data_IF_262595627710
#
_entry.id   IF_262595627710
#
_cell.length_a   1.000
_cell.length_b   1.000
_cell.length_c   1.000
_cell.angle_alpha   90.00
_cell.angle_beta   90.00
_cell.angle_gamma   90.00
#
_symmetry.space_group_name_H-M   'P 1'
#
loop_
_entity.id
_entity.type
_entity.pdbx_description
1 polymer ?
#
# COMPACT_ATOMS: atom_id res chain seq x y z
N UNK A 1 -12.62 -17.77 29.06
CA UNK A 1 -11.99 -17.67 27.93
C UNK A 1 -11.93 -16.46 27.55
N UNK A 2 -10.70 -15.70 27.16
CA UNK A 2 -10.26 -14.41 27.27
C UNK A 2 -9.36 -15.00 25.14
N UNK A 3 -10.92 -14.25 24.31
CA UNK A 3 -10.60 -14.37 23.60
C UNK A 3 -9.46 -12.82 22.96
N UNK A 4 -8.18 -13.49 22.99
CA UNK A 4 -7.30 -12.32 22.47
C UNK A 4 -7.47 -11.88 20.94
N UNK A 5 -7.78 -10.48 20.72
CA UNK A 5 -7.93 -9.64 19.78
C UNK A 5 -7.03 -9.57 18.99
N UNK A 6 -7.04 -10.20 17.58
CA UNK A 6 -5.78 -10.02 17.14
C UNK A 6 -5.81 -8.62 16.14
N UNK A 7 -4.54 -7.72 16.38
CA UNK A 7 -3.95 -6.86 16.00
C UNK A 7 -3.44 -6.71 14.61
N UNK A 8 -3.89 -6.38 14.04
CA UNK A 8 -3.18 -6.33 12.25
C UNK A 8 -2.79 -5.16 11.65
N UNK A 9 -1.72 -4.76 11.41
CA UNK A 9 -1.14 -3.76 10.99
C UNK A 9 -0.43 -4.04 9.96
N UNK A 10 -0.36 -2.77 8.69
CA UNK A 10 0.68 -2.97 7.62
C UNK A 10 1.76 -1.83 7.70
N UNK A 11 2.64 -1.98 6.87
CA UNK A 11 3.64 -0.80 6.52
C UNK A 11 4.27 -0.82 5.22
N UNK A 12 4.29 0.33 4.85
CA UNK A 12 4.89 0.53 3.08
C UNK A 12 6.13 0.52 3.66
N UNK A 13 6.90 0.16 2.79
CA UNK A 13 8.40 0.58 2.44
C UNK A 13 8.90 1.61 1.60
N UNK A 14 10.29 2.60 1.61
CA UNK A 14 10.62 2.86 0.72
C UNK A 14 11.00 2.33 -0.38
N UNK A 15 11.21 2.89 -1.70
CA UNK A 15 11.48 2.01 -2.42
C UNK A 15 13.28 1.51 -2.35
N UNK A 16 13.65 0.26 -2.78
CA UNK A 16 14.91 -0.60 -2.89
C UNK A 16 15.71 0.14 -4.05
N UNK A 17 16.73 -0.21 -3.74
CA UNK A 17 18.29 0.25 -5.37
C UNK A 17 17.33 -0.56 -6.31
N UNK A 18 16.82 -1.15 -6.63
CA UNK A 18 16.16 -1.73 -8.08
C UNK A 18 14.93 -1.73 -8.57
N UNK A 19 14.47 -0.93 -6.92
CA UNK A 19 13.20 -0.38 -7.92
C UNK A 19 12.90 1.14 -8.31
N UNK A 20 14.41 1.59 -7.64
CA UNK A 20 14.88 3.12 -8.01
C UNK A 20 15.34 3.06 -9.86
N UNK A 21 16.37 2.42 -9.45
CA UNK A 21 17.02 1.88 -11.29
C UNK A 21 16.07 1.35 -11.95
N UNK A 22 15.30 0.85 -12.16
CA UNK A 22 13.42 0.19 -12.74
C UNK A 22 12.84 2.04 -12.97
N UNK A 23 12.78 2.61 -12.13
CA UNK A 23 11.96 3.76 -12.17
C UNK A 23 10.86 3.71 -11.77
N UNK A 24 10.23 2.71 -11.12
CA UNK A 24 9.42 2.34 -10.22
C UNK A 24 8.22 3.26 -10.12
N UNK A 25 7.22 3.20 -10.43
CA UNK A 25 5.95 3.79 -9.54
C UNK A 25 5.54 3.50 -8.08
N UNK A 26 5.08 4.69 -7.22
CA UNK A 26 4.55 4.13 -6.00
C UNK A 26 2.74 4.12 -6.74
N UNK A 27 2.39 2.77 -5.67
CA UNK A 27 0.95 2.65 -6.26
C UNK A 27 0.42 2.51 -5.02
N UNK A 28 0.83 2.64 -3.92
CA UNK A 28 0.40 2.58 -2.28
C UNK A 28 0.05 3.96 -1.93
N UNK A 29 -1.07 3.83 -1.82
CA UNK A 29 -1.83 5.36 -0.81
C UNK A 29 -2.00 4.72 0.73
N UNK A 30 -1.71 5.59 1.29
CA UNK A 30 -2.62 5.37 2.86
C UNK A 30 -3.00 6.56 3.52
N UNK A 31 -4.25 6.57 3.84
CA UNK A 31 -5.05 7.41 4.27
C UNK A 31 -5.65 6.74 5.49
N UNK A 32 -5.26 7.36 6.87
CA UNK A 32 -5.88 6.77 8.26
C UNK A 32 -5.36 5.50 8.48
N UNK A 33 -6.16 4.75 8.26
CA UNK A 33 -6.34 3.14 8.53
C UNK A 33 -6.28 1.90 7.17
N UNK A 34 -6.72 3.00 6.52
CA UNK A 34 -7.24 2.80 4.86
C UNK A 34 -5.89 2.77 3.69
N UNK A 35 -5.81 1.57 3.40
CA UNK A 35 -4.80 1.20 2.75
C UNK A 35 -5.01 0.99 0.90
N UNK A 36 -5.11 1.52 -0.12
CA UNK A 36 -5.14 1.42 -1.29
C UNK A 36 -4.02 1.31 -2.22
N UNK A 37 -4.57 0.43 -3.11
CA UNK A 37 -3.71 0.00 -4.69
C UNK A 37 -4.26 0.85 -5.70
N UNK A 38 -3.45 1.44 -6.77
CA UNK A 38 -3.67 2.42 -7.52
C UNK A 38 -3.22 1.50 -8.51
N UNK A 39 -3.73 1.77 -9.62
CA UNK A 39 -3.35 0.92 -11.21
C UNK A 39 -2.74 2.18 -11.68
N UNK A 40 -1.34 1.64 -12.51
CA UNK A 40 -0.54 2.66 -12.39
C UNK A 40 -0.77 2.98 -14.28
N UNK A 41 -1.61 1.97 -14.76
CA UNK A 41 -2.68 2.34 -16.19
C UNK A 41 -3.73 3.27 -16.16
N UNK A 42 -4.56 2.79 -15.23
CA UNK A 42 -5.68 3.56 -14.75
C UNK A 42 -5.87 4.54 -13.48
N UNK A 43 -5.20 5.67 -13.37
CA UNK A 43 -4.62 6.29 -12.71
C UNK A 43 -6.21 6.90 -11.99
N UNK A 44 -6.83 7.24 -12.74
CA UNK A 44 -8.25 8.19 -12.50
C UNK A 44 -9.51 6.69 -11.93
N UNK A 45 -9.16 5.49 -11.98
CA UNK A 45 -10.04 4.44 -11.56
C UNK A 45 -9.67 4.51 -9.57
N UNK A 46 -11.39 4.62 -9.19
CA UNK A 46 -11.19 4.13 -7.94
C UNK A 46 -9.95 3.28 -7.39
N UNK A 47 -9.26 4.04 -6.09
CA UNK A 47 -8.10 3.04 -5.44
C UNK A 47 -9.17 1.82 -4.70
N UNK A 48 -8.07 0.67 -5.17
CA UNK A 48 -8.60 -0.58 -4.24
C UNK A 48 -8.07 -0.70 -3.04
N UNK A 49 -9.15 -1.29 -1.96
CA UNK A 49 -8.97 -1.16 -0.48
C UNK A 49 -8.61 -2.49 -0.25
#
# INVERSE_FOLDING_TARGET
FRFESIKVAVRVRPFSQREKDRSAKLVIKMQGKSTFIIDPKAPQDEPKQ
#
